data_IF_639232198457
#
_entry.id   IF_639232198457
#
_cell.length_a   1.000
_cell.length_b   1.000
_cell.length_c   1.000
_cell.angle_alpha   90.00
_cell.angle_beta   90.00
_cell.angle_gamma   90.00
#
_symmetry.space_group_name_H-M   'P 1'
#
loop_
_entity.id
_entity.type
_entity.pdbx_description
1 polymer ?
#
# COMPACT_ATOMS: atom_id res chain seq x y z
N UNK A 1 0.73 5.64 -7.00
CA UNK A 1 1.84 6.60 -7.53
C UNK A 1 1.93 7.80 -7.92
N UNK A 2 0.69 8.48 -8.07
CA UNK A 2 0.38 10.17 -8.27
C UNK A 2 0.66 10.58 -6.43
N UNK A 3 -0.05 9.79 -5.68
CA UNK A 3 0.61 10.48 -4.76
C UNK A 3 2.09 10.53 -4.04
N UNK A 4 2.73 9.69 -4.46
CA UNK A 4 4.14 8.76 -3.90
C UNK A 4 4.79 10.23 -4.20
N UNK A 5 4.59 10.15 -5.96
CA UNK A 5 5.47 11.25 -6.63
C UNK A 5 5.00 12.30 -6.15
N UNK A 6 3.86 12.95 -5.73
CA UNK A 6 3.26 14.71 -5.07
C UNK A 6 4.47 14.30 -3.92
N UNK A 7 5.00 13.46 -3.39
CA UNK A 7 5.90 13.80 -2.15
C UNK A 7 7.42 13.35 -2.70
N UNK A 8 8.05 13.19 -3.52
CA UNK A 8 8.78 12.75 -4.23
C UNK A 8 9.41 11.65 -3.97
N UNK A 9 8.74 10.64 -3.17
CA UNK A 9 9.01 9.33 -2.98
C UNK A 9 9.27 8.35 -4.14
N UNK A 10 10.11 8.05 -4.45
CA UNK A 10 10.64 6.83 -5.77
C UNK A 10 9.60 5.67 -5.42
N UNK A 11 8.98 5.40 -6.62
CA UNK A 11 8.30 3.74 -6.66
C UNK A 11 8.08 2.81 -7.82
N UNK A 12 8.45 1.86 -7.42
CA UNK A 12 8.93 1.04 -8.49
C UNK A 12 6.85 0.08 -8.66
N UNK A 13 6.63 0.05 -9.60
CA UNK A 13 5.20 -0.74 -9.98
C UNK A 13 5.50 -2.18 -10.89
N UNK A 14 5.31 -3.25 -10.43
CA UNK A 14 5.14 -4.74 -10.79
C UNK A 14 3.83 -5.21 -10.99
N UNK A 15 3.36 -5.77 -12.00
CA UNK A 15 2.31 -6.50 -12.04
C UNK A 15 2.69 -8.12 -11.92
N UNK A 16 1.87 -8.65 -10.94
CA UNK A 16 2.47 -10.62 -10.61
C UNK A 16 1.33 -10.72 -9.35
N UNK A 17 1.16 -12.09 -10.04
CA UNK A 17 0.32 -12.52 -9.20
C UNK A 17 1.14 -14.04 -7.58
N UNK A 18 0.12 -13.71 -6.69
CA UNK A 18 0.57 -14.69 -5.89
C UNK A 18 0.12 -16.17 -6.48
N UNK A 19 -1.20 -16.46 -7.09
CA UNK A 19 -1.16 -17.72 -7.59
C UNK A 19 -0.50 -18.26 -8.28
N UNK A 20 -0.49 -17.16 -9.66
CA UNK A 20 0.32 -17.84 -11.05
C UNK A 20 1.48 -17.41 -11.40
N UNK A 21 2.23 -16.54 -10.49
CA UNK A 21 3.73 -16.60 -10.49
C UNK A 21 4.81 -16.03 -9.56
N UNK A 22 4.09 -17.14 -8.51
CA UNK A 22 4.85 -17.02 -7.48
C UNK A 22 6.50 -16.75 -6.75
N UNK A 23 7.11 -17.44 -7.58
CA UNK A 23 8.67 -17.52 -8.02
C UNK A 23 8.97 -15.93 -8.52
N UNK A 24 8.39 -15.50 -9.31
CA UNK A 24 8.69 -13.89 -9.26
C UNK A 24 8.21 -12.94 -8.92
N UNK A 25 7.38 -13.10 -7.88
CA UNK A 25 7.06 -12.47 -6.87
C UNK A 25 7.78 -12.28 -5.98
N UNK A 26 8.71 -13.45 -5.15
CA UNK A 26 9.27 -14.09 -4.26
C UNK A 26 11.10 -12.95 -4.58
N UNK A 27 11.21 -13.49 -6.13
CA UNK A 27 12.04 -12.73 -6.69
C UNK A 27 12.27 -11.28 -6.78
N UNK A 28 11.31 -10.34 -6.69
CA UNK A 28 10.79 -9.45 -6.83
C UNK A 28 11.05 -9.01 -5.47
N UNK A 29 10.64 -8.98 -4.40
CA UNK A 29 10.48 -8.61 -3.04
C UNK A 29 11.92 -8.82 -2.79
N UNK A 30 12.76 -10.01 -3.35
CA UNK A 30 14.46 -10.48 -2.71
C UNK A 30 15.09 -9.19 -3.10
N UNK A 31 14.93 -9.10 -4.31
CA UNK A 31 15.71 -7.75 -5.44
C UNK A 31 15.36 -6.41 -4.74
N UNK A 32 13.80 -6.17 -4.81
CA UNK A 32 14.04 -4.78 -4.27
C UNK A 32 14.40 -4.35 -2.68
N UNK A 33 14.36 -5.23 -2.30
CA UNK A 33 14.83 -5.27 -0.79
C UNK A 33 16.38 -4.82 -0.94
N UNK A 34 17.37 -5.47 -1.82
CA UNK A 34 18.43 -4.98 -1.89
C UNK A 34 19.08 -3.39 -2.54
N UNK A 35 17.59 -3.60 -2.93
CA UNK A 35 17.54 -1.90 -3.80
C UNK A 35 17.25 -0.91 -3.11
N UNK A 36 16.98 -1.35 -1.61
CA UNK A 36 16.56 -0.31 -0.76
C UNK A 36 14.98 -0.23 -0.81
N UNK A 37 14.03 -1.01 -0.89
CA UNK A 37 12.84 -0.59 -1.09
C UNK A 37 12.52 -0.58 0.86
N UNK A 38 11.37 -0.04 1.64
CA UNK A 38 11.28 0.43 2.78
C UNK A 38 9.70 -0.09 3.22
N UNK A 39 9.02 -0.24 2.39
CA UNK A 39 7.55 -0.88 2.11
C UNK A 39 7.17 -0.96 0.70
N UNK A 40 6.41 -2.08 0.75
CA UNK A 40 5.52 -2.86 0.07
C UNK A 40 3.77 -2.48 0.24
N UNK A 41 3.32 -2.32 -0.81
CA UNK A 41 2.06 -2.20 -1.02
C UNK A 41 1.65 -3.07 -2.58
N UNK A 42 0.50 -4.22 -1.78
CA UNK A 42 -0.03 -5.10 -2.77
C UNK A 42 -1.73 -5.07 -3.01
N UNK A 43 -1.68 -4.66 -4.32
CA UNK A 43 -3.23 -4.62 -4.70
C UNK A 43 -3.74 -5.79 -5.51
N UNK A 44 -4.65 -6.32 -4.87
CA UNK A 44 -5.52 -7.49 -5.19
C UNK A 44 -7.30 -7.99 -5.21
N UNK A 45 -7.56 -8.65 -5.97
CA UNK A 45 -9.02 -8.17 -5.78
C UNK A 45 -9.49 -10.12 -5.59
N UNK A 46 -10.98 -10.53 -5.86
CA UNK A 46 -10.96 -12.04 -5.38
C UNK A 46 -10.58 -12.29 -3.93
N UNK A 47 -9.74 -13.54 -4.16
CA UNK A 47 -8.96 -14.00 -3.25
C UNK A 47 -7.55 -13.72 -3.31
N UNK A 48 -7.56 -12.16 -2.38
CA UNK A 48 -6.57 -11.09 -2.43
C UNK A 48 -5.40 -11.63 -1.59
N UNK A 49 -4.64 -12.51 -1.84
CA UNK A 49 -3.57 -13.21 -1.47
C UNK A 49 -2.30 -12.40 -1.33
N UNK A 50 -2.13 -11.50 -2.47
CA UNK A 50 -1.24 -11.21 -2.65
C UNK A 50 -0.05 -10.57 -1.73
N UNK A 51 -0.99 -9.57 -0.98
CA UNK A 51 -0.55 -8.73 0.10
C UNK A 51 0.27 -9.51 1.39
N UNK A 52 -0.96 -10.53 1.37
CA UNK A 52 -0.35 -11.97 2.48
C UNK A 52 1.13 -12.56 2.17
N UNK A 53 1.15 -12.59 1.17
CA UNK A 53 2.17 -13.21 0.42
C UNK A 53 3.55 -12.23 0.45
N UNK A 54 3.16 -10.96 0.21
CA UNK A 54 4.76 -10.28 0.25
C UNK A 54 4.66 -10.66 1.98
N UNK A 55 4.02 -10.17 3.03
CA UNK A 55 3.87 -10.21 4.14
C UNK A 55 4.73 -11.33 4.67
N UNK A 56 4.73 -12.39 4.14
CA UNK A 56 5.02 -13.99 4.49
C UNK A 56 6.79 -13.92 4.03
N UNK A 57 7.18 -12.65 3.05
CA UNK A 57 8.58 -13.15 2.87
C UNK A 57 9.03 -11.43 3.13
N UNK A 58 8.72 -10.91 3.96
CA UNK A 58 9.66 -9.75 4.06
C UNK A 58 9.11 -9.52 5.57
N UNK A 59 10.18 -8.59 6.55
CA UNK A 59 9.31 -7.82 8.06
C UNK A 59 9.62 -6.43 7.30
N UNK A 60 9.37 -5.79 6.86
CA UNK A 60 9.13 -4.31 5.92
C UNK A 60 7.58 -4.30 6.35
N UNK A 61 7.35 -2.89 6.44
CA UNK A 61 5.89 -2.86 6.37
C UNK A 61 5.06 -3.22 4.74
N UNK A 62 3.89 -4.22 5.14
CA UNK A 62 3.33 -4.15 3.70
C UNK A 62 1.69 -3.75 3.96
N UNK A 63 1.01 -2.80 3.25
CA UNK A 63 0.50 -2.35 2.96
C UNK A 63 -0.92 -2.74 1.82
N UNK A 64 -1.99 -3.28 2.54
CA UNK A 64 -2.82 -3.98 1.40
C UNK A 64 -3.57 -3.25 0.68
N UNK A 65 -3.98 -2.87 -0.24
CA UNK A 65 -5.29 -2.87 -1.31
C UNK A 65 -6.16 -3.62 -1.74
N UNK A 66 -7.41 -4.03 -1.08
CA UNK A 66 -8.68 -4.80 -1.43
C UNK A 66 -9.11 -4.18 -2.65
N UNK A 67 -9.22 -4.52 -4.15
CA UNK A 67 -9.51 -4.61 -5.40
C UNK A 67 -10.95 -4.77 -5.42
N UNK A 68 -11.60 -3.85 -5.89
CA UNK A 68 -13.41 -3.49 -5.89
C UNK A 68 -14.04 -4.33 -6.81
N UNK A 69 -13.36 -5.46 -7.71
CA UNK A 69 -13.69 -6.17 -8.89
C UNK A 69 -14.55 -7.30 -8.38
N UNK A 70 -15.15 -7.99 -9.32
CA UNK A 70 -15.65 -9.14 -8.93
C UNK A 70 -17.24 -9.04 -8.11
N UNK A 71 -17.92 -10.14 -8.17
CA UNK A 71 -19.14 -10.36 -7.97
C UNK A 71 -19.49 -9.95 -5.93
N UNK A 72 -18.83 -9.97 -5.82
CA UNK A 72 -18.73 -9.70 -4.08
C UNK A 72 -18.64 -8.13 -3.68
N UNK A 73 -18.25 -6.99 -4.92
CA UNK A 73 -17.68 -5.50 -4.70
C UNK A 73 -16.45 -5.28 -4.03
N UNK A 74 -15.87 -6.61 -3.72
CA UNK A 74 -14.39 -6.39 -3.34
C UNK A 74 -14.32 -6.72 -1.71
N UNK A 75 -15.65 -7.74 -1.17
CA UNK A 75 -15.65 -7.86 0.13
C UNK A 75 -14.89 -9.15 0.25
N UNK A 76 -14.82 -9.48 -0.49
CA UNK A 76 -14.04 -11.23 -0.37
C UNK A 76 -12.81 -10.92 -0.49
N UNK A 77 -12.22 -9.89 -1.37
CA UNK A 77 -10.68 -9.12 -1.58
C UNK A 77 -10.31 -8.68 -0.44
N UNK A 78 -11.12 -7.71 0.79
CA UNK A 78 -11.24 -7.19 1.53
C UNK A 78 -10.51 -8.43 2.94
N UNK A 79 -11.84 -9.74 2.78
CA UNK A 79 -11.41 -10.38 3.88
C UNK A 79 -10.15 -10.90 3.84
N UNK A 80 -10.37 -11.49 2.59
CA UNK A 80 -8.82 -12.08 2.58
C UNK A 80 -7.35 -11.31 2.54
N UNK A 81 -7.62 -9.89 2.88
CA UNK A 81 -6.65 -8.94 3.33
C UNK A 81 -6.56 -8.93 4.50
N UNK A 82 -7.51 -8.82 5.00
CA UNK A 82 -7.92 -7.70 6.53
C UNK A 82 -7.27 -9.09 7.88
N UNK A 83 -7.73 -10.35 7.42
CA UNK A 83 -8.06 -11.45 8.43
C UNK A 83 -6.38 -12.06 7.84
N UNK A 84 -5.27 -11.30 8.19
CA UNK A 84 -3.66 -11.83 8.53
C UNK A 84 -3.76 -12.92 9.46
N UNK A 85 -2.80 -13.92 9.78
CA UNK A 85 -2.51 -14.76 11.07
C UNK A 85 -1.87 -13.99 12.03
N UNK A 86 -1.51 -14.20 13.38
CA UNK A 86 -0.87 -13.17 14.68
C UNK A 86 0.34 -13.27 14.33
N UNK A 87 1.21 -12.15 14.03
CA UNK A 87 2.54 -12.61 13.83
C UNK A 87 3.08 -12.24 12.23
N UNK A 88 1.47 -12.05 11.38
CA UNK A 88 2.28 -11.73 9.75
C UNK A 88 1.09 -10.41 9.42
N UNK A 89 1.21 -8.89 10.10
CA UNK A 89 0.68 -7.89 9.75
C UNK A 89 0.75 -7.70 8.26
N UNK A 90 -0.64 -6.84 8.07
CA UNK A 90 -0.90 -6.14 6.87
C UNK A 90 -1.58 -4.77 7.12
N UNK A 91 -1.31 -3.97 6.56
CA UNK A 91 -1.65 -2.49 7.20
C UNK A 91 -3.18 -2.69 5.57
N UNK A 92 -4.28 -3.03 6.28
CA UNK A 92 -5.54 -3.16 5.42
C UNK A 92 -5.86 -1.57 4.79
N UNK A 93 -6.20 -0.87 4.09
CA UNK A 93 -6.94 -0.30 3.52
C UNK A 93 -7.87 -0.06 3.38
N UNK A 94 -8.47 1.13 2.28
CA UNK A 94 -10.31 1.06 2.12
C UNK A 94 -9.90 0.33 0.57
N UNK A 95 -11.65 -0.51 0.44
CA UNK A 95 -11.39 -0.97 -0.81
C UNK A 95 -11.49 -0.07 -1.96
N UNK A 96 -10.75 -0.40 -3.41
CA UNK A 96 -10.71 0.02 -4.59
C UNK A 96 -9.71 1.36 -4.29
N UNK A 97 -10.39 2.50 -5.10
CA UNK A 97 -9.44 3.91 -5.50
C UNK A 97 -9.34 4.40 -4.29
N UNK A 98 -10.36 4.71 -3.44
CA UNK A 98 -9.53 5.21 -1.83
C UNK A 98 -8.61 4.78 -1.42
N UNK A 99 -8.54 3.43 -1.13
CA UNK A 99 -7.61 2.60 -0.86
C UNK A 99 -6.48 2.94 -1.55
N UNK A 100 -6.45 2.76 -2.75
CA UNK A 100 -5.19 3.36 -3.41
C UNK A 100 -4.31 4.59 -2.90
N UNK A 101 -5.71 5.68 -3.06
CA UNK A 101 -4.87 6.89 -2.49
C UNK A 101 -4.58 6.76 -0.95
N UNK A 102 -4.65 5.79 -0.43
CA UNK A 102 -4.19 6.23 1.32
C UNK A 102 -3.26 5.57 1.35
N UNK A 103 -3.36 4.30 0.99
CA UNK A 103 -2.10 3.18 0.72
C UNK A 103 -0.80 4.23 0.65
N UNK A 104 -0.86 5.37 -0.40
CA UNK A 104 0.07 6.25 -1.11
C UNK A 104 0.34 7.37 0.75
N UNK A 105 -0.60 7.46 0.90
CA UNK A 105 -0.43 8.46 1.82
C UNK A 105 0.05 7.38 3.54
N UNK A 106 -0.03 6.72 3.66
CA UNK A 106 0.06 5.76 4.84
C UNK A 106 1.61 5.24 4.57
N UNK A 107 1.87 5.14 3.33
CA UNK A 107 3.18 4.40 2.83
C UNK A 107 4.23 5.52 2.70
N UNK A 108 3.79 6.98 2.71
CA UNK A 108 4.57 8.11 3.31
C UNK A 108 4.86 8.50 4.79
N UNK A 109 3.48 8.26 4.97
CA UNK A 109 3.71 8.61 6.75
C UNK A 109 4.40 7.51 7.33
N UNK A 110 4.49 6.33 7.17
CA UNK A 110 5.60 5.36 7.41
C UNK A 110 6.90 5.86 7.14
N UNK A 111 7.37 6.24 6.15
CA UNK A 111 8.69 6.78 6.19
C UNK A 111 9.11 8.01 6.69
N UNK A 112 7.91 8.69 6.77
CA UNK A 112 8.38 10.15 7.43
C UNK A 112 8.55 9.83 9.00
N UNK A 113 8.68 8.48 9.67
CA UNK A 113 8.67 8.36 10.80
C UNK A 113 10.40 8.74 11.26
N UNK A 114 11.21 8.65 10.14
CA UNK A 114 12.75 9.09 10.38
C UNK A 114 13.02 9.57 9.55
N UNK A 115 12.12 10.37 8.91
CA UNK A 115 12.35 11.50 7.81
C UNK A 115 11.52 12.87 8.46
N UNK A 116 12.22 14.29 8.81
CA UNK A 116 11.17 15.47 9.74
C UNK A 116 10.78 16.09 8.23
N UNK A 117 11.70 15.99 7.32
CA UNK A 117 11.18 17.31 6.29
C UNK A 117 9.47 16.36 5.41
N UNK A 118 10.20 14.73 5.41
CA UNK A 118 8.70 14.39 4.94
C UNK A 118 7.68 14.52 5.52
N UNK A 119 8.01 14.08 6.82
CA UNK A 119 6.52 14.62 7.50
C UNK A 119 5.89 16.09 7.84
N UNK A 120 7.25 17.01 7.52
CA UNK A 120 6.44 18.81 7.43
C UNK A 120 5.71 18.92 6.14
N UNK A 121 6.37 17.81 4.92
CA UNK A 121 5.55 17.69 3.81
C UNK A 121 4.36 17.30 3.78
N UNK A 122 4.07 16.27 4.58
CA UNK A 122 2.64 15.22 5.31
C UNK A 122 1.78 16.35 5.80
N UNK A 123 1.94 17.19 6.16
CA UNK A 123 1.33 18.55 7.64
C UNK A 123 0.87 19.36 6.53
N UNK A 124 1.80 19.75 5.88
CA UNK A 124 1.65 21.07 5.15
C UNK A 124 0.66 20.84 4.02
N UNK A 125 0.94 19.65 3.59
CA UNK A 125 -0.55 19.38 2.67
C UNK A 125 -1.79 19.01 3.34
N UNK A 126 -1.68 18.57 4.28
CA UNK A 126 -3.03 18.09 5.27
C UNK A 126 -3.75 19.67 5.42
N UNK A 127 -3.06 20.60 5.75
CA UNK A 127 -3.61 21.78 6.17
C UNK A 127 -4.11 22.54 4.99
N UNK A 128 -3.52 22.50 3.96
CA UNK A 128 -3.69 23.20 2.26
C UNK A 128 -5.28 22.22 2.30
N UNK A 129 -5.34 20.79 2.26
CA UNK A 129 -6.78 20.43 1.99
C UNK A 129 -7.56 20.77 2.89
N UNK A 130 -7.49 20.94 3.90
CA UNK A 130 -8.52 21.70 4.91
C UNK A 130 -8.65 22.83 4.68
N UNK A 131 -7.87 23.68 4.15
CA UNK A 131 -8.15 25.23 3.69
C UNK A 131 -9.20 25.00 2.63
N UNK A 132 -8.94 24.57 1.54
CA UNK A 132 -9.43 23.91 0.41
C UNK A 132 -10.93 24.00 1.03
N UNK A 133 -11.13 22.66 1.72
CA UNK A 133 -12.35 22.30 1.96
C UNK A 133 -13.22 23.40 2.72
N UNK A 134 -12.80 23.87 3.41
CA UNK A 134 -13.04 25.35 4.25
C UNK A 134 -13.96 26.89 3.03
N UNK A 135 -12.98 26.69 1.98
CA UNK A 135 -13.32 27.48 1.27
C UNK A 135 -14.33 27.50 0.35
N UNK A 136 -14.67 26.55 0.12
CA UNK A 136 -15.55 25.92 -0.96
C UNK A 136 -17.33 25.33 -0.50
N UNK A 137 -17.39 26.18 0.93
CA UNK A 137 -18.18 25.96 1.78
C UNK A 137 -19.11 27.26 1.91
#
# INVERSE_FOLDING_TARGET
KEVLDGYEIGSVIKVLSAHRTPEALKEFIETTIKDGTKVFVGIAGLAAHLSGNIAAHTTLPVIGIPGDGGPLNGLDALFSTVQMPRGVPVATVAIGKAGAVNAGHLAAQMLATGDQDLAKKIADQREEQKRILLEDQ
#
